data_IF_916460044715
#
_entry.id   IF_916460044715
#
_cell.length_a   1.000
_cell.length_b   1.000
_cell.length_c   1.000
_cell.angle_alpha   90.00
_cell.angle_beta   90.00
_cell.angle_gamma   90.00
#
_symmetry.space_group_name_H-M   'P 1'
#
loop_
_entity.id
_entity.type
_entity.pdbx_description
1 polymer ?
#
# COMPACT_ATOMS: atom_id res chain seq x y z
N UNK A 1 12.63 24.74 67.22
CA UNK A 1 11.49 25.33 66.09
C UNK A 1 12.55 25.75 65.23
N UNK A 2 11.79 25.06 63.95
CA UNK A 2 12.33 25.78 62.48
C UNK A 2 10.71 25.34 61.62
N UNK A 3 10.09 26.44 61.48
CA UNK A 3 8.97 26.07 60.41
C UNK A 3 9.57 26.07 59.05
N UNK A 4 8.26 24.39 58.15
CA UNK A 4 8.49 24.35 56.87
C UNK A 4 8.23 25.38 56.80
N UNK A 5 8.42 26.00 55.16
CA UNK A 5 8.41 26.71 54.12
C UNK A 5 7.34 25.90 53.27
N UNK A 6 6.26 25.40 53.23
CA UNK A 6 4.89 24.85 52.03
C UNK A 6 5.25 25.90 51.08
N UNK A 7 5.80 25.06 49.63
CA UNK A 7 5.85 25.45 48.24
C UNK A 7 4.70 25.21 47.86
N UNK A 8 3.79 26.47 47.30
CA UNK A 8 2.78 26.24 46.61
C UNK A 8 2.50 25.53 45.84
N UNK A 9 1.42 24.43 45.40
CA UNK A 9 1.69 24.13 43.61
C UNK A 9 1.18 25.13 42.68
N UNK A 10 2.07 25.22 41.70
CA UNK A 10 2.07 26.33 40.42
C UNK A 10 0.77 26.04 39.84
N UNK A 11 -0.60 26.80 40.05
CA UNK A 11 -1.71 26.51 38.83
C UNK A 11 -1.37 26.88 37.68
N UNK A 12 -0.52 27.45 37.76
CA UNK A 12 -0.62 27.51 36.22
C UNK A 12 -0.38 26.87 35.27
N UNK A 13 0.57 25.32 36.15
CA UNK A 13 0.73 24.10 35.13
C UNK A 13 -0.98 23.16 34.81
N UNK A 14 -1.16 23.28 36.15
CA UNK A 14 -2.33 22.68 36.16
C UNK A 14 -3.73 22.95 35.43
N UNK A 15 -3.54 24.14 34.88
CA UNK A 15 -4.50 25.22 33.88
C UNK A 15 -4.15 25.06 31.98
N UNK A 16 -2.96 25.34 32.40
CA UNK A 16 -2.38 24.88 31.25
C UNK A 16 -2.33 23.30 30.58
N UNK A 17 -2.20 22.28 31.77
CA UNK A 17 -2.99 21.17 30.99
C UNK A 17 -4.61 20.58 31.18
N UNK A 18 -5.18 20.99 31.77
CA UNK A 18 -6.80 21.45 31.78
C UNK A 18 -7.27 21.86 30.53
N UNK A 19 -6.77 23.40 30.09
CA UNK A 19 -7.13 23.42 28.72
C UNK A 19 -6.77 22.72 27.24
N UNK A 20 -5.33 21.71 27.90
CA UNK A 20 -4.71 20.69 26.74
C UNK A 20 -5.99 19.56 26.79
N UNK A 21 -6.04 19.69 28.05
CA UNK A 21 -7.22 18.27 27.91
C UNK A 21 -8.85 18.72 27.07
N UNK A 22 -9.73 19.54 27.36
CA UNK A 22 -10.25 20.29 26.24
C UNK A 22 -9.79 20.41 25.17
N UNK A 23 -9.01 20.76 24.54
CA UNK A 23 -8.26 20.79 22.95
C UNK A 23 -8.25 19.49 22.75
N UNK A 24 -7.34 18.37 23.28
CA UNK A 24 -7.67 17.20 23.19
C UNK A 24 -8.74 16.46 22.59
N UNK A 25 -9.59 16.53 23.35
CA UNK A 25 -10.96 16.00 24.05
C UNK A 25 -11.68 16.72 22.30
N UNK A 26 -11.62 17.97 22.09
CA UNK A 26 -12.50 18.49 21.39
C UNK A 26 -12.02 18.16 20.02
N UNK A 27 -10.40 17.92 20.21
CA UNK A 27 -10.17 17.49 18.60
C UNK A 27 -10.06 16.48 18.07
N UNK A 28 -10.08 15.03 19.46
CA UNK A 28 -11.16 14.13 18.90
C UNK A 28 -12.08 13.55 17.81
N UNK A 29 -12.99 14.38 18.36
CA UNK A 29 -13.97 14.54 17.90
C UNK A 29 -14.53 15.45 16.64
N UNK A 30 -13.43 16.36 15.76
CA UNK A 30 -12.88 16.13 14.67
C UNK A 30 -12.56 15.60 13.89
N UNK A 31 -13.46 15.02 13.05
CA UNK A 31 -13.11 14.23 11.58
C UNK A 31 -12.20 14.55 10.86
N UNK A 32 -11.48 13.53 10.39
CA UNK A 32 -10.79 14.53 9.27
C UNK A 32 -11.69 14.32 8.14
N UNK A 33 -11.52 15.03 7.29
CA UNK A 33 -11.86 15.13 5.72
C UNK A 33 -11.84 13.88 5.26
N UNK A 34 -12.87 13.17 4.49
CA UNK A 34 -12.67 12.01 3.64
C UNK A 34 -11.78 12.56 2.43
N UNK A 35 -10.92 11.06 2.65
CA UNK A 35 -9.62 11.09 1.44
C UNK A 35 -9.81 10.10 1.09
N UNK A 36 -9.40 9.34 -0.44
CA UNK A 36 -9.52 9.09 -1.23
C UNK A 36 -8.42 8.05 -1.31
N UNK A 37 -7.40 8.58 -0.97
CA UNK A 37 -6.27 7.69 -1.00
C UNK A 37 -4.87 8.05 -0.02
N UNK A 38 -3.79 7.44 0.09
CA UNK A 38 -3.18 7.28 0.97
C UNK A 38 -2.02 8.55 0.96
N UNK A 39 -1.86 9.02 -0.10
CA UNK A 39 -0.79 10.22 0.13
C UNK A 39 -1.87 11.66 0.58
N UNK A 40 -2.93 11.52 0.28
CA UNK A 40 -3.70 12.71 0.41
C UNK A 40 -4.21 12.45 2.09
N UNK A 41 -4.50 11.37 2.64
CA UNK A 41 -4.60 11.30 4.14
C UNK A 41 -3.29 12.00 5.03
N UNK A 42 -2.11 11.14 3.98
CA UNK A 42 -0.88 11.60 4.93
C UNK A 42 -0.65 13.54 4.87
N UNK A 43 -0.89 14.00 3.78
CA UNK A 43 -1.30 15.47 3.74
C UNK A 43 -1.96 15.67 5.01
N UNK A 44 -3.29 15.47 4.47
CA UNK A 44 -3.89 15.97 5.69
C UNK A 44 -3.53 15.81 7.36
N UNK A 45 -2.94 14.34 7.36
CA UNK A 45 -2.65 14.54 8.99
C UNK A 45 -1.51 15.60 9.18
N UNK A 46 -0.22 15.59 8.46
CA UNK A 46 0.59 16.63 8.36
C UNK A 46 0.11 18.23 8.27
N UNK A 47 -0.73 18.64 7.59
CA UNK A 47 -1.54 19.91 7.96
C UNK A 47 -2.59 19.61 9.66
N UNK A 48 -2.37 18.76 9.88
CA UNK A 48 -3.59 18.59 11.05
C UNK A 48 -2.94 18.89 12.63
N UNK A 49 -1.64 17.84 12.15
CA UNK A 49 -0.72 17.95 13.31
C UNK A 49 0.54 18.67 13.41
N UNK A 50 0.82 18.94 12.41
CA UNK A 50 2.25 19.96 12.18
C UNK A 50 2.11 21.13 13.18
N UNK A 51 0.96 21.82 13.16
CA UNK A 51 0.71 23.02 14.47
C UNK A 51 0.97 22.50 16.00
N UNK A 52 -0.27 21.36 16.19
CA UNK A 52 0.16 20.71 17.60
C UNK A 52 1.67 20.40 17.95
N UNK A 53 2.45 19.45 17.58
CA UNK A 53 4.03 19.57 17.32
C UNK A 53 4.80 20.81 17.44
N UNK A 54 4.61 21.45 16.57
CA UNK A 54 5.00 23.06 16.71
C UNK A 54 4.47 23.51 18.65
N UNK A 55 3.25 23.85 18.81
CA UNK A 55 2.86 24.21 20.58
C UNK A 55 3.49 23.51 21.03
N UNK A 56 4.16 21.94 21.71
CA UNK A 56 5.03 21.84 22.26
C UNK A 56 6.06 21.11 21.83
N UNK A 57 6.52 22.32 21.05
CA UNK A 57 8.30 22.05 20.46
C UNK A 57 8.67 20.98 20.16
N UNK A 58 7.66 19.76 19.65
CA UNK A 58 8.16 18.62 19.15
C UNK A 58 8.29 18.44 17.34
N UNK A 59 9.12 17.79 17.07
CA UNK A 59 9.83 17.79 15.60
C UNK A 59 8.50 16.41 15.32
N UNK A 60 7.85 16.83 14.11
CA UNK A 60 7.23 15.47 13.68
C UNK A 60 7.81 15.74 12.28
N UNK A 61 8.13 14.42 11.53
CA UNK A 61 8.03 13.78 10.55
C UNK A 61 7.53 12.88 9.62
N UNK A 62 6.73 12.85 8.49
CA UNK A 62 6.49 12.24 7.74
C UNK A 62 6.98 11.73 6.14
N UNK A 63 7.23 10.11 6.31
CA UNK A 63 7.90 9.85 5.26
C UNK A 63 7.37 8.70 4.59
N UNK A 64 7.50 8.36 3.82
CA UNK A 64 7.09 7.14 2.59
C UNK A 64 7.59 6.88 1.58
N UNK A 65 7.74 5.56 1.74
CA UNK A 65 8.31 4.77 1.03
C UNK A 65 7.90 5.72 -0.89
N UNK A 66 8.90 5.67 -1.87
CA UNK A 66 8.59 6.16 -3.31
C UNK A 66 8.14 4.59 -4.05
N UNK A 67 8.16 3.76 -3.44
CA UNK A 67 7.81 2.56 -4.06
C UNK A 67 5.96 2.13 -3.65
N UNK A 68 5.30 2.80 -2.85
CA UNK A 68 4.16 2.86 -2.66
C UNK A 68 3.00 3.76 -3.40
N UNK A 69 2.36 2.63 -4.10
CA UNK A 69 1.62 3.24 -4.84
C UNK A 69 0.76 4.45 -4.01
N UNK A 70 0.47 5.17 -5.42
CA UNK A 70 -0.09 6.54 -5.29
C UNK A 70 -2.02 6.48 -5.26
N UNK A 71 -2.10 5.78 -6.16
CA UNK A 71 -3.98 5.10 -6.19
C UNK A 71 -4.28 4.06 -5.54
N UNK A 72 -3.39 4.01 -4.32
CA UNK A 72 -4.23 2.50 -2.89
C UNK A 72 -5.73 3.21 -2.27
N UNK A 73 -6.13 2.02 -2.98
CA UNK A 73 -7.75 2.46 -2.22
C UNK A 73 -7.87 1.42 -1.05
N UNK A 74 -8.91 1.73 -0.16
CA UNK A 74 -9.10 0.84 1.29
C UNK A 74 -9.94 1.85 2.58
N UNK A 75 -10.00 1.50 3.92
CA UNK A 75 -10.64 2.18 4.78
C UNK A 75 -9.95 3.44 5.17
N UNK A 76 -9.18 4.39 4.44
CA UNK A 76 -8.83 5.65 4.02
C UNK A 76 -8.99 6.53 5.98
N UNK A 77 -10.55 6.80 6.08
CA UNK A 77 -11.09 7.42 7.05
C UNK A 77 -11.19 6.28 8.65
N UNK A 78 -11.34 5.54 8.51
CA UNK A 78 -10.82 4.49 9.93
C UNK A 78 -8.96 4.61 9.77
N UNK A 79 -8.35 4.28 8.80
CA UNK A 79 -7.20 4.33 8.76
C UNK A 79 -6.54 5.80 9.48
N UNK A 80 -6.92 6.79 9.16
CA UNK A 80 -6.79 7.90 9.20
C UNK A 80 -7.49 8.58 10.49
N UNK A 81 -7.98 8.17 11.02
CA UNK A 81 -8.53 8.14 12.56
C UNK A 81 -7.74 7.13 13.78
N UNK A 82 -7.33 5.86 13.04
CA UNK A 82 -6.48 5.43 13.90
C UNK A 82 -5.26 5.91 14.14
N UNK A 83 -4.54 6.42 12.87
CA UNK A 83 -2.60 7.07 12.73
C UNK A 83 -3.40 8.30 13.75
N UNK A 84 -3.91 9.01 13.62
CA UNK A 84 -4.46 10.49 14.28
C UNK A 84 -4.36 10.17 15.58
N UNK A 85 -5.15 9.25 16.05
CA UNK A 85 -4.91 8.70 17.65
C UNK A 85 -3.36 8.68 18.00
N UNK A 86 -2.98 7.54 16.93
CA UNK A 86 -1.28 7.53 17.48
C UNK A 86 -0.51 8.63 17.50
N UNK A 87 -1.04 9.27 16.90
CA UNK A 87 0.03 10.86 16.18
C UNK A 87 -0.34 11.89 17.97
N UNK A 88 -1.53 12.03 17.95
CA UNK A 88 -2.05 12.64 19.27
C UNK A 88 -1.18 12.19 20.68
N UNK A 89 -1.16 10.69 20.61
CA UNK A 89 -0.48 10.19 21.77
C UNK A 89 0.85 10.45 22.10
N UNK A 90 1.58 10.50 20.31
CA UNK A 90 3.32 10.42 20.02
C UNK A 90 3.57 12.04 20.64
N UNK A 91 2.58 12.95 20.61
CA UNK A 91 2.95 14.50 20.68
C UNK A 91 3.04 14.84 21.66
N UNK A 92 1.74 14.14 22.37
CA UNK A 92 1.84 14.17 24.00
C UNK A 92 2.70 13.68 24.95
N UNK A 93 3.16 12.35 24.50
CA UNK A 93 4.29 11.70 25.40
C UNK A 93 5.61 12.67 25.13
N UNK A 94 5.95 12.97 23.96
CA UNK A 94 7.36 13.39 23.24
C UNK A 94 7.50 15.08 23.37
N UNK A 95 6.82 15.43 23.79
CA UNK A 95 6.79 17.07 23.99
C UNK A 95 7.98 17.56 24.70
N UNK A 96 8.83 18.78 23.27
CA UNK A 96 9.87 19.05 23.23
C UNK A 96 11.29 18.04 22.37
N UNK A 97 10.40 16.61 22.00
CA UNK A 97 11.37 15.80 21.44
C UNK A 97 11.22 15.51 20.26
N UNK A 98 11.10 14.22 19.38
CA UNK A 98 11.06 13.73 18.11
C UNK A 98 9.21 12.37 17.77
N UNK A 99 8.96 12.77 16.81
CA UNK A 99 7.72 12.01 16.28
C UNK A 99 7.65 11.64 14.95
N UNK A 100 8.18 10.73 14.50
CA UNK A 100 7.88 10.36 13.41
C UNK A 100 6.37 9.33 12.94
N UNK A 101 5.85 9.39 11.44
CA UNK A 101 5.34 8.47 11.06
C UNK A 101 6.27 8.34 9.14
N UNK A 102 6.46 6.83 9.28
CA UNK A 102 6.96 6.33 8.74
C UNK A 102 5.77 4.87 7.32
N UNK A 103 6.07 5.42 6.36
CA UNK A 103 5.17 4.48 5.54
C UNK A 103 5.78 3.29 4.58
N UNK A 104 6.18 2.00 4.86
CA UNK A 104 7.05 1.29 4.40
C UNK A 104 6.26 0.40 3.03
N UNK A 105 6.73 -0.11 2.39
CA UNK A 105 6.29 -1.12 1.18
C UNK A 105 6.93 -2.72 1.81
N UNK A 106 5.81 -3.22 2.33
CA UNK A 106 6.76 -4.28 2.76
C UNK A 106 6.34 -6.05 2.06
N UNK A 107 5.70 -5.61 1.13
CA UNK A 107 4.66 -6.55 0.27
C UNK A 107 4.00 -6.32 -1.12
N UNK A 108 3.83 -6.53 -2.17
CA UNK A 108 3.11 -6.31 -3.52
C UNK A 108 3.01 -7.36 -3.98
N UNK A 109 1.66 -7.27 -4.81
CA UNK A 109 1.01 -8.42 -5.46
C UNK A 109 0.19 -7.28 -6.89
N UNK A 110 -0.26 -7.94 -7.85
CA UNK A 110 -0.44 -6.74 -9.18
C UNK A 110 -1.89 -6.35 -8.86
N UNK A 111 -2.82 -6.60 -7.51
CA UNK A 111 -3.85 -5.88 -6.87
C UNK A 111 -3.89 -5.46 -5.78
N UNK A 112 -2.79 -5.38 -4.94
CA UNK A 112 -2.67 -4.92 -3.74
C UNK A 112 -1.16 -4.51 -2.97
N UNK A 113 -1.20 -3.63 -2.37
CA UNK A 113 0.11 -3.42 -1.56
C UNK A 113 0.01 -3.56 -0.08
N UNK A 114 0.78 -4.85 0.66
CA UNK A 114 1.23 -4.65 2.34
C UNK A 114 1.91 -3.79 2.29
N UNK A 115 1.55 -2.95 3.55
CA UNK A 115 2.29 -1.65 4.03
C UNK A 115 2.66 -1.91 5.37
N UNK A 116 3.60 -1.33 6.05
CA UNK A 116 4.23 -1.05 7.30
C UNK A 116 3.83 0.48 7.34
N UNK A 117 2.72 1.02 8.41
CA UNK A 117 2.92 2.11 8.87
C UNK A 117 3.37 2.07 10.23
N UNK A 118 4.56 3.16 10.88
CA UNK A 118 5.25 3.10 12.15
C UNK A 118 5.21 4.32 12.46
N UNK A 119 4.23 4.66 13.38
CA UNK A 119 4.23 5.99 14.40
C UNK A 119 5.52 5.97 15.33
N UNK A 120 6.34 6.60 15.69
CA UNK A 120 7.74 6.28 16.35
C UNK A 120 7.57 7.91 17.61
N UNK A 121 7.83 7.64 18.43
CA UNK A 121 8.32 8.70 19.58
C UNK A 121 9.81 8.58 20.33
N UNK A 122 9.91 9.41 21.20
CA UNK A 122 11.44 9.33 21.34
C UNK A 122 10.92 9.47 23.51
N UNK A 123 9.59 9.42 23.54
CA UNK A 123 8.82 9.65 24.68
C UNK A 123 9.42 7.91 25.47
N UNK A 124 8.49 8.40 26.96
CA UNK A 124 8.59 6.96 27.83
C UNK A 124 8.05 5.81 27.05
N UNK A 125 8.39 5.06 27.30
CA UNK A 125 7.98 3.45 26.89
C UNK A 125 6.92 3.51 26.86
N UNK A 126 6.30 2.60 25.77
CA UNK A 126 4.39 2.50 26.00
C UNK A 126 3.99 1.01 25.98
N UNK A 127 3.58 0.35 26.91
CA UNK A 127 3.04 -1.15 26.81
C UNK A 127 1.96 -0.67 25.68
N UNK A 128 2.16 -2.54 25.01
CA UNK A 128 0.97 -3.12 24.24
C UNK A 128 -0.43 -3.07 25.07
N UNK A 129 -0.29 -2.71 26.18
CA UNK A 129 -1.37 -3.50 26.78
C UNK A 129 -1.89 -2.00 27.25
N UNK A 130 -1.31 -0.97 27.18
CA UNK A 130 -1.74 0.38 27.71
C UNK A 130 -3.18 0.60 27.29
N UNK A 131 -4.36 1.13 27.81
CA UNK A 131 -5.45 0.92 27.79
C UNK A 131 -5.78 2.30 26.15
N UNK A 132 -4.39 2.96 26.03
CA UNK A 132 -5.05 4.03 24.84
C UNK A 132 -4.32 3.23 23.23
N UNK A 133 -4.25 2.02 24.08
CA UNK A 133 -4.00 1.05 22.43
C UNK A 133 -4.99 -0.17 21.69
N UNK A 134 -6.06 0.21 22.92
CA UNK A 134 -6.94 -0.96 22.86
C UNK A 134 -7.63 -0.47 21.62
N UNK A 135 -8.83 0.70 21.31
CA UNK A 135 -9.08 1.18 19.95
C UNK A 135 -8.62 1.07 18.93
N UNK A 136 -6.93 1.82 18.67
CA UNK A 136 -6.07 1.63 17.52
C UNK A 136 -6.30 0.00 17.14
N UNK A 137 -5.81 -1.49 17.91
CA UNK A 137 -5.37 -2.53 17.96
C UNK A 137 -7.02 -2.93 17.44
N UNK A 138 -7.61 -2.71 18.07
CA UNK A 138 -9.48 -3.00 17.72
C UNK A 138 -9.97 -2.86 15.91
N UNK A 139 -9.39 -1.45 15.69
CA UNK A 139 -9.91 -0.98 14.29
C UNK A 139 -8.90 -1.48 13.41
N UNK A 140 -7.33 -1.64 13.77
CA UNK A 140 -6.73 -2.37 13.02
C UNK A 140 -6.90 -3.66 12.55
N UNK A 141 -7.22 -4.76 13.78
CA UNK A 141 -8.08 -6.37 13.17
C UNK A 141 -9.01 -6.04 12.64
N UNK A 142 -10.11 -5.26 12.94
CA UNK A 142 -10.98 -5.04 11.99
C UNK A 142 -11.16 -4.94 10.59
N UNK A 143 -10.17 -3.65 9.64
CA UNK A 143 -9.28 -3.64 8.98
C UNK A 143 -8.69 -4.77 8.39
N UNK A 144 -8.43 -6.41 9.05
CA UNK A 144 -7.65 -7.10 8.34
C UNK A 144 -5.84 -7.24 8.92
N UNK A 145 -5.65 -6.14 9.27
CA UNK A 145 -4.55 -5.87 9.89
C UNK A 145 -3.71 -6.14 11.28
N UNK A 146 -2.81 -6.00 11.58
CA UNK A 146 -2.08 -5.86 12.72
C UNK A 146 -1.48 -5.08 13.00
N UNK A 147 -1.61 -4.60 14.61
CA UNK A 147 -0.77 -3.46 15.68
C UNK A 147 0.06 -4.46 16.25
N UNK A 148 1.44 -3.78 16.21
CA UNK A 148 2.87 -3.88 17.39
C UNK A 148 2.84 -3.09 17.41
N UNK A 149 3.22 -3.24 18.94
CA UNK A 149 3.88 -2.34 19.78
C UNK A 149 5.64 -2.72 20.01
N UNK A 150 6.25 -1.77 20.15
CA UNK A 150 7.64 -1.89 20.38
C UNK A 150 8.22 -1.06 21.30
N UNK A 151 8.78 -1.00 22.48
CA UNK A 151 9.27 0.24 23.18
C UNK A 151 10.58 -0.26 23.89
N UNK A 152 11.03 0.64 24.12
CA UNK A 152 13.03 0.68 25.36
C UNK A 152 13.19 1.90 25.43
N UNK A 153 13.97 2.14 26.98
CA UNK A 153 14.29 3.43 27.52
C UNK A 153 15.26 4.26 26.36
N UNK A 154 16.05 3.63 25.74
CA UNK A 154 17.45 4.27 24.57
C UNK A 154 16.60 4.35 23.35
N UNK A 155 15.32 4.29 22.86
CA UNK A 155 14.88 3.65 21.20
C UNK A 155 13.00 4.35 21.88
N UNK A 156 12.56 4.67 22.21
CA UNK A 156 11.18 5.31 22.84
C UNK A 156 10.10 3.96 22.55
N UNK A 157 9.14 4.76 21.88
CA UNK A 157 7.94 3.81 21.24
C UNK A 157 7.66 3.57 19.62
N UNK A 158 7.69 2.64 19.26
CA UNK A 158 7.23 2.39 18.10
C UNK A 158 5.96 1.57 17.93
N UNK A 159 4.82 2.41 16.76
CA UNK A 159 3.62 1.55 16.80
C UNK A 159 3.65 1.48 15.39
N UNK A 160 3.43 -0.02 15.17
CA UNK A 160 3.42 -0.44 13.53
C UNK A 160 2.56 -1.00 13.21
N UNK A 161 2.47 -0.85 12.55
CA UNK A 161 0.83 -1.35 11.74
C UNK A 161 1.02 -1.88 10.36
N UNK A 162 0.35 -2.60 10.28
CA UNK A 162 0.28 -3.64 8.87
C UNK A 162 -0.52 -3.87 8.46
N UNK A 163 -0.78 -3.60 7.13
CA UNK A 163 -2.47 -3.22 6.41
C UNK A 163 -1.92 -3.87 5.13
N UNK A 164 -2.82 -4.56 4.09
CA UNK A 164 -3.13 -4.63 3.13
C UNK A 164 -4.27 -3.60 2.29
N UNK A 165 -3.47 -3.03 0.96
CA UNK A 165 -4.07 -2.12 0.66
C UNK A 165 -4.73 -2.69 -1.28
N UNK A 166 -6.21 -2.26 -1.53
CA UNK A 166 -6.37 -2.77 -2.36
C UNK A 166 -5.75 -1.75 -3.93
N UNK A 167 -4.68 -2.31 -4.76
CA UNK A 167 -4.38 -1.21 -6.21
C UNK A 167 -5.38 -1.38 -6.85
N UNK A 168 -5.41 -0.73 -7.82
CA UNK A 168 -6.46 -0.59 -8.99
C UNK A 168 -5.52 -1.47 -9.93
N UNK A 169 -6.46 -2.26 -10.27
CA UNK A 169 -5.29 -3.33 -11.50
C UNK A 169 -4.89 -2.49 -12.70
N UNK A 170 -3.45 -2.07 -12.68
CA UNK A 170 -3.23 -1.19 -13.94
C UNK A 170 -2.90 -2.06 -15.25
N UNK A 171 -4.33 -1.88 -16.06
CA UNK A 171 -4.03 -2.59 -17.20
C UNK A 171 -2.70 -2.48 -17.87
N UNK A 172 -2.11 -3.63 -18.81
CA UNK A 172 -1.11 -3.57 -19.07
C UNK A 172 -1.78 -2.75 -20.14
N UNK A 173 -0.12 -1.67 -20.38
CA UNK A 173 -0.21 -0.59 -21.76
C UNK A 173 0.28 -1.48 -22.92
N UNK A 174 -0.78 -1.57 -23.71
CA UNK A 174 -0.74 -1.88 -25.15
C UNK A 174 -0.76 -0.60 -26.02
N UNK A 175 0.54 -0.88 -26.58
CA UNK A 175 0.53 0.64 -27.71
C UNK A 175 -0.18 0.44 -29.24
N UNK A 176 -1.47 0.48 -29.26
CA UNK A 176 -2.47 0.18 -30.38
C UNK A 176 -1.85 1.21 -31.31
N UNK A 177 -1.42 2.09 -31.31
CA UNK A 177 -0.89 3.09 -32.12
C UNK A 177 0.57 2.81 -33.14
N UNK A 178 1.16 2.43 -31.86
CA UNK A 178 2.77 2.01 -32.48
C UNK A 178 2.74 0.09 -33.68
N UNK A 179 2.12 -0.48 -33.21
CA UNK A 179 1.10 -2.25 -33.59
C UNK A 179 0.83 -1.77 -34.97
N UNK A 180 -0.24 -0.73 -34.81
CA UNK A 180 -1.00 -0.06 -36.08
C UNK A 180 0.51 0.15 -37.23
N UNK A 181 1.29 1.00 -36.99
CA UNK A 181 2.23 1.71 -37.79
C UNK A 181 2.84 0.99 -38.52
N UNK A 182 3.76 -0.33 -37.30
CA UNK A 182 4.60 -1.09 -37.67
C UNK A 182 3.72 -2.54 -38.64
N UNK A 183 2.78 -2.21 -38.57
CA UNK A 183 1.98 -3.38 -39.05
C UNK A 183 0.98 -2.79 -40.80
N UNK A 184 2.01 -1.59 -40.61
CA UNK A 184 1.20 -0.44 -41.89
C UNK A 184 -0.14 -0.80 -42.25
N UNK A 185 -0.79 -0.22 -41.28
CA UNK A 185 -2.33 -0.01 -41.25
C UNK A 185 -3.81 -0.71 -40.51
N UNK A 186 -4.65 -0.30 -40.29
CA UNK A 186 -5.70 -0.96 -39.86
C UNK A 186 -6.22 -2.51 -40.05
N UNK A 187 -6.22 -2.69 -41.33
CA UNK A 187 -6.58 -3.82 -41.65
C UNK A 187 -5.46 -5.07 -41.06
N UNK A 188 -4.20 -4.61 -41.79
CA UNK A 188 -3.61 -5.27 -40.54
C UNK A 188 -3.46 -5.72 -39.03
N UNK A 189 -3.47 -4.80 -38.49
CA UNK A 189 -3.73 -4.76 -37.29
C UNK A 189 -5.08 -5.84 -36.90
N UNK A 190 -5.97 -5.44 -37.19
CA UNK A 190 -7.10 -6.23 -37.20
C UNK A 190 -6.89 -8.06 -37.47
N UNK A 191 -6.60 -8.07 -38.49
CA UNK A 191 -5.96 -9.45 -38.70
C UNK A 191 -5.20 -10.33 -37.92
N UNK A 192 -3.64 -9.58 -37.16
CA UNK A 192 -2.99 -9.72 -35.91
C UNK A 192 -4.09 -9.57 -34.97
N UNK A 193 -4.81 -9.10 -33.99
CA UNK A 193 -5.44 -8.85 -33.04
C UNK A 193 -6.31 -10.11 -33.36
N UNK A 194 -6.75 -10.26 -34.28
CA UNK A 194 -7.06 -11.76 -34.58
C UNK A 194 -6.33 -12.87 -34.26
N UNK A 195 -5.35 -13.04 -35.50
CA UNK A 195 -4.31 -14.65 -35.09
C UNK A 195 -4.27 -14.16 -33.16
N UNK A 196 -3.27 -13.06 -32.44
CA UNK A 196 -3.30 -13.24 -31.13
C UNK A 196 -4.14 -13.67 -30.32
N UNK A 197 -5.48 -12.97 -30.54
CA UNK A 197 -6.69 -13.63 -30.00
C UNK A 197 -7.09 -15.20 -29.86
N UNK A 198 -6.87 -15.89 -31.01
CA UNK A 198 -6.66 -17.19 -31.01
C UNK A 198 -5.69 -17.43 -30.21
N UNK A 199 -4.58 -17.37 -30.39
CA UNK A 199 -3.28 -17.86 -29.82
C UNK A 199 -3.36 -17.87 -27.98
N UNK A 200 -3.63 -16.95 -27.85
CA UNK A 200 -3.72 -16.28 -25.95
C UNK A 200 -4.70 -16.90 -25.38
N UNK A 201 -5.82 -16.95 -26.21
CA UNK A 201 -6.88 -17.89 -25.64
C UNK A 201 -6.77 -19.53 -25.31
N UNK A 202 -6.33 -20.05 -26.44
CA UNK A 202 -5.53 -21.01 -25.96
C UNK A 202 -4.81 -21.78 -24.86
N UNK A 203 -4.06 -20.82 -24.93
CA UNK A 203 -2.75 -20.81 -23.94
C UNK A 203 -3.32 -20.33 -22.47
N UNK A 204 -4.19 -19.50 -22.58
CA UNK A 204 -4.66 -18.79 -21.66
C UNK A 204 -5.63 -20.19 -20.46
N UNK A 205 -6.54 -20.96 -21.36
CA UNK A 205 -7.45 -21.96 -21.14
C UNK A 205 -6.44 -23.16 -20.02
N UNK A 206 -5.12 -23.21 -21.39
CA UNK A 206 -4.61 -24.41 -20.62
C UNK A 206 -3.57 -23.86 -18.80
N UNK A 207 -3.64 -22.74 -18.65
CA UNK A 207 -2.92 -22.51 -17.15
C UNK A 207 -3.28 -23.31 -16.07
N UNK A 208 -4.81 -23.12 -16.00
CA UNK A 208 -5.06 -23.55 -14.36
C UNK A 208 -4.61 -25.49 -14.44
N UNK A 209 -4.72 -25.41 -15.59
CA UNK A 209 -4.63 -27.21 -15.41
C UNK A 209 -2.72 -27.45 -15.73
N UNK A 210 -2.01 -26.91 -16.30
CA UNK A 210 -0.51 -26.68 -16.02
C UNK A 210 -0.06 -26.21 -14.64
N UNK A 211 -0.98 -25.33 -13.80
CA UNK A 211 -0.29 -24.58 -12.39
C UNK A 211 -0.77 -26.49 -11.55
N UNK A 212 -1.35 -27.07 -11.90
CA UNK A 212 -2.13 -28.34 -11.28
C UNK A 212 -1.53 -29.26 -11.25
N UNK A 213 -1.23 -29.88 -12.60
CA UNK A 213 -0.59 -30.95 -12.68
C UNK A 213 1.22 -31.28 -12.40
N UNK A 214 1.86 -29.88 -11.59
CA UNK A 214 2.77 -30.49 -11.45
C UNK A 214 4.33 -30.69 -12.19
N UNK A 215 4.68 -29.46 -12.82
CA UNK A 215 5.78 -29.64 -14.20
C UNK A 215 6.61 -28.27 -13.75
N UNK A 216 7.79 -28.33 -14.36
CA UNK A 216 8.49 -26.85 -14.49
C UNK A 216 8.53 -27.05 -16.27
N UNK A 217 9.07 -27.89 -17.32
CA UNK A 217 9.08 -27.56 -18.36
C UNK A 217 8.03 -26.91 -19.29
N UNK A 218 6.71 -27.81 -18.94
CA UNK A 218 5.48 -27.14 -19.70
C UNK A 218 4.96 -25.85 -18.94
N UNK A 219 5.01 -25.53 -17.56
CA UNK A 219 5.00 -24.07 -17.59
C UNK A 219 5.86 -22.93 -18.25
N UNK A 220 7.27 -23.47 -18.19
CA UNK A 220 8.60 -22.72 -18.34
C UNK A 220 8.09 -22.52 -20.40
N UNK A 221 7.56 -23.54 -21.16
CA UNK A 221 7.25 -23.27 -22.34
C UNK A 221 5.76 -22.53 -22.86
N UNK A 222 5.20 -22.62 -21.64
CA UNK A 222 3.68 -21.55 -21.60
C UNK A 222 4.09 -20.13 -21.66
N UNK A 223 4.68 -19.83 -20.48
CA UNK A 223 5.48 -18.53 -20.27
C UNK A 223 6.35 -18.19 -21.58
N UNK A 224 7.44 -18.90 -22.41
CA UNK A 224 8.39 -18.40 -23.30
C UNK A 224 7.22 -17.85 -24.52
N UNK A 225 6.14 -18.86 -24.60
CA UNK A 225 5.30 -19.16 -25.48
C UNK A 225 4.08 -17.33 -25.61
N UNK A 226 3.62 -16.94 -23.87
CA UNK A 226 2.70 -16.14 -23.93
C UNK A 226 3.84 -14.89 -23.88
N UNK A 227 4.96 -14.71 -23.32
CA UNK A 227 5.66 -13.67 -23.50
C UNK A 227 6.02 -13.44 -24.99
N UNK A 228 6.24 -14.67 -25.59
CA UNK A 228 6.44 -14.35 -27.53
C UNK A 228 5.17 -13.15 -27.58
N UNK A 229 4.06 -13.83 -27.51
CA UNK A 229 2.77 -13.25 -28.11
C UNK A 229 2.19 -12.12 -27.46
N UNK A 230 2.74 -11.66 -26.91
CA UNK A 230 2.55 -10.05 -25.51
C UNK A 230 3.35 -9.48 -26.37
N UNK A 231 4.94 -9.80 -26.68
CA UNK A 231 5.85 -8.62 -27.14
C UNK A 231 5.34 -8.30 -28.60
N UNK A 232 4.68 -9.68 -29.27
CA UNK A 232 3.79 -9.13 -30.82
C UNK A 232 2.98 -8.54 -30.37
N UNK A 233 2.61 -8.31 -29.32
CA UNK A 233 1.28 -7.89 -29.06
C UNK A 233 1.71 -6.09 -28.27
N UNK A 234 2.87 -5.58 -28.74
CA UNK A 234 3.50 -4.49 -27.96
C UNK A 234 3.33 -4.19 -26.49
N UNK A 235 2.91 -5.55 -26.12
CA UNK A 235 2.76 -5.49 -24.18
C UNK A 235 3.86 -5.77 -23.74
N UNK A 236 5.07 -4.34 -24.03
CA UNK A 236 6.64 -4.83 -23.98
C UNK A 236 6.75 -5.35 -22.02
N UNK A 237 6.31 -4.28 -21.37
CA UNK A 237 6.55 -4.58 -20.30
C UNK A 237 5.81 -6.20 -19.54
N UNK A 238 4.52 -6.13 -19.72
CA UNK A 238 4.01 -7.87 -19.60
C UNK A 238 5.14 -9.06 -20.26
N UNK A 239 5.04 -8.45 -21.64
CA UNK A 239 6.44 -9.97 -22.01
C UNK A 239 7.80 -9.55 -21.08
N UNK A 240 8.23 -8.87 -20.71
CA UNK A 240 9.53 -9.03 -20.02
C UNK A 240 9.02 -9.88 -18.55
N UNK A 241 8.31 -9.16 -18.19
CA UNK A 241 7.68 -9.84 -16.69
C UNK A 241 7.90 -11.19 -16.74
N UNK A 242 7.39 -11.83 -17.68
CA UNK A 242 6.87 -13.32 -18.19
C UNK A 242 8.15 -14.11 -18.71
N UNK A 243 9.34 -13.38 -19.04
CA UNK A 243 10.63 -14.03 -19.10
C UNK A 243 11.11 -13.73 -18.09
N UNK A 244 11.65 -13.11 -17.09
CA UNK A 244 11.42 -13.14 -16.01
C UNK A 244 11.22 -14.21 -15.09
N UNK A 245 9.55 -14.03 -14.92
CA UNK A 245 9.32 -15.58 -14.57
C UNK A 245 9.50 -17.02 -14.96
N UNK A 246 9.69 -17.30 -16.31
CA UNK A 246 10.54 -17.99 -17.03
C UNK A 246 11.92 -18.31 -15.99
N UNK A 247 13.17 -17.70 -16.15
CA UNK A 247 13.84 -17.51 -15.60
C UNK A 247 13.90 -18.26 -13.70
N UNK A 248 12.90 -17.53 -12.97
CA UNK A 248 12.63 -17.42 -11.80
C UNK A 248 12.09 -19.50 -11.71
N UNK A 249 11.21 -19.70 -12.14
CA UNK A 249 10.69 -21.18 -12.66
C UNK A 249 12.06 -22.22 -12.90
N UNK A 250 12.83 -21.62 -13.68
CA UNK A 250 14.06 -22.75 -13.90
C UNK A 250 15.26 -22.88 -12.86
N UNK A 251 15.09 -21.36 -11.62
CA UNK A 251 15.59 -22.16 -10.43
C UNK A 251 15.00 -22.82 -9.15
N UNK A 252 13.93 -23.56 -9.90
CA UNK A 252 12.81 -24.23 -8.95
C UNK A 252 11.44 -23.85 -8.99
N UNK A 253 10.72 -24.70 -9.27
CA UNK A 253 8.67 -24.01 -8.80
C UNK A 253 8.71 -23.90 -7.37
N UNK A 254 8.07 -23.63 -6.72
CA UNK A 254 7.07 -23.27 -5.38
C UNK A 254 5.93 -22.30 -5.63
N UNK A 255 5.12 -22.37 -4.49
CA UNK A 255 4.03 -22.20 -4.56
C UNK A 255 3.76 -20.24 -4.67
N UNK A 256 4.63 -19.47 -4.33
CA UNK A 256 5.06 -18.19 -4.93
C UNK A 256 5.44 -18.06 -6.00
N UNK A 257 6.20 -18.63 -7.06
CA UNK A 257 5.81 -18.49 -8.35
C UNK A 257 4.98 -19.17 -9.04
N UNK A 258 4.53 -20.09 -8.48
CA UNK A 258 2.79 -20.65 -8.99
C UNK A 258 1.59 -19.38 -8.53
N UNK A 259 1.56 -18.35 -8.15
CA UNK A 259 0.93 -17.72 -7.83
C UNK A 259 1.48 -16.67 -8.83
N UNK A 260 2.51 -16.48 -8.52
CA UNK A 260 3.03 -15.09 -10.05
C UNK A 260 2.73 -15.45 -11.12
N UNK A 261 2.63 -16.43 -11.38
CA UNK A 261 2.32 -17.30 -13.10
C UNK A 261 1.30 -16.95 -13.16
N UNK A 262 -0.04 -17.36 -12.40
CA UNK A 262 -1.21 -17.42 -12.19
C UNK A 262 -1.82 -15.86 -12.52
N UNK A 263 -1.13 -14.55 -11.83
CA UNK A 263 -1.06 -13.45 -11.93
C UNK A 263 -0.90 -12.95 -13.16
N UNK A 264 0.08 -13.23 -13.88
CA UNK A 264 1.17 -13.18 -15.00
C UNK A 264 -0.38 -13.46 -16.21
N UNK A 265 -0.87 -14.67 -15.87
CA UNK A 265 -1.88 -14.89 -16.77
C UNK A 265 -3.02 -13.91 -16.68
N UNK A 266 -3.54 -13.88 -15.81
CA UNK A 266 -4.54 -12.57 -15.77
C UNK A 266 -4.32 -11.75 -16.71
N UNK A 267 -3.05 -11.17 -16.10
CA UNK A 267 -2.69 -9.91 -16.83
C UNK A 267 -3.10 -9.71 -18.42
N UNK A 268 -2.10 -11.46 -19.01
CA UNK A 268 -2.51 -11.46 -20.52
C UNK A 268 -3.67 -11.46 -20.67
N UNK A 269 -4.60 -12.47 -19.96
CA UNK A 269 -5.98 -12.09 -20.45
C UNK A 269 -6.60 -10.81 -20.46
N UNK A 270 -5.95 -9.71 -19.71
CA UNK A 270 -6.88 -8.87 -19.60
C UNK A 270 -6.27 -7.72 -20.92
N UNK A 271 -5.13 -8.08 -21.31
CA UNK A 271 -4.41 -7.21 -22.06
C UNK A 271 -5.51 -7.77 -23.72
N UNK A 272 -5.88 -9.23 -23.79
CA UNK A 272 -6.34 -10.06 -24.66
C UNK A 272 -7.90 -8.88 -24.94
N UNK A 273 -8.47 -8.87 -23.87
CA UNK A 273 -9.61 -8.20 -23.86
C UNK A 273 -9.73 -6.65 -23.91
N UNK A 274 -8.71 -5.78 -24.30
CA UNK A 274 -8.30 -4.51 -24.64
C UNK A 274 -8.13 -4.71 -25.83
N UNK A 275 -7.40 -5.90 -26.61
CA UNK A 275 -7.21 -5.83 -28.01
C UNK A 275 -8.59 -6.28 -29.08
N UNK A 276 -9.04 -7.00 -28.10
CA UNK A 276 -10.87 -7.26 -28.52
C UNK A 276 -11.43 -6.23 -28.75
N UNK A 277 -12.07 -5.26 -27.68
CA UNK A 277 -12.74 -4.44 -27.42
C UNK A 277 -12.45 -3.49 -28.82
N UNK A 278 -10.63 -3.41 -28.97
CA UNK A 278 -10.35 -2.25 -30.42
C UNK A 278 -10.97 -3.21 -31.45
N UNK A 279 -10.76 -4.36 -31.56
CA UNK A 279 -11.04 -5.01 -33.37
C UNK A 279 -13.03 -4.44 -33.71
N UNK A 280 -13.83 -4.71 -32.06
CA UNK A 280 -14.79 -4.62 -32.05
C UNK A 280 -15.54 -2.73 -32.18
N UNK A 281 -14.82 -2.16 -31.50
CA UNK A 281 -14.92 -0.91 -31.72
C UNK A 281 -15.12 -0.29 -32.52
N UNK A 282 -14.71 -0.53 -33.56
CA UNK A 282 -14.46 0.19 -35.33
C UNK A 282 -15.15 -0.65 -36.07
N UNK A 283 -16.48 -1.56 -35.70
CA UNK A 283 -17.29 -2.37 -36.42
C UNK A 283 -18.77 -1.11 -36.59
N UNK A 284 -18.34 -0.29 -35.74
CA UNK A 284 -20.03 0.70 -35.54
C UNK A 284 -20.12 1.89 -36.54
#
# INVERSE_FOLDING_TARGET
MSTSRIGTPSWRHYLARVTRLFGSLARRFERLRPVDDLPALLAELGRRYAPLARADETALELDVDPAVAPDLTGAMDELGTVLGSLLERAIDVAAGGYVALQVDLVGETPTSQTLHLTVADDGPPTLATDPKMLIPKTSIERLGGHLQVESGPEVGTRVIVELAFAMPRRLPRVDIDALRSTLGGQAALVEVIAALDLALSRDLTDLERLLSEGGVDHLQAWLHRVSGVLGMAEASELAQAGLLLECDLADGRGDAIDRAIGSFGEDAAAVLALLRDHRDGDRL
#
